data_IF_765733558894
#
_entry.id   IF_765733558894
#
_cell.length_a   1.000
_cell.length_b   1.000
_cell.length_c   1.000
_cell.angle_alpha   90.00
_cell.angle_beta   90.00
_cell.angle_gamma   90.00
#
_symmetry.space_group_name_H-M   'P 1'
#
loop_
_entity.id
_entity.type
_entity.pdbx_description
1 polymer ?
#
# COMPACT_ATOMS: atom_id res chain seq x y z
N UNK A 1 -1.67 21.02 18.74
CA UNK A 1 -3.19 20.76 18.18
C UNK A 1 -2.98 19.21 17.89
N UNK A 2 -3.62 18.29 18.77
CA UNK A 2 -4.00 17.00 18.56
C UNK A 2 -5.10 16.79 17.88
N UNK A 3 -4.75 15.88 16.69
CA UNK A 3 -6.09 15.43 15.82
C UNK A 3 -6.16 13.66 16.38
N UNK A 4 -7.17 13.61 16.19
CA UNK A 4 -7.38 11.78 15.70
C UNK A 4 -8.12 11.40 14.87
N UNK A 5 -7.67 11.03 14.23
CA UNK A 5 -8.27 10.04 12.51
C UNK A 5 -9.25 9.20 13.38
N UNK A 6 -10.16 8.94 12.45
CA UNK A 6 -11.16 7.74 12.31
C UNK A 6 -11.40 7.57 10.55
N UNK A 7 -10.60 6.14 10.38
CA UNK A 7 -11.29 5.20 9.55
C UNK A 7 -12.58 4.67 9.70
N UNK A 8 -13.26 4.57 8.86
CA UNK A 8 -14.29 4.22 8.52
C UNK A 8 -14.44 4.20 6.88
N UNK A 9 -15.55 3.17 6.31
CA UNK A 9 -16.18 2.98 5.34
C UNK A 9 -17.27 4.14 4.62
N UNK A 10 -17.83 4.66 3.65
CA UNK A 10 -18.59 5.46 3.34
C UNK A 10 -18.59 5.64 1.68
N UNK A 11 -20.02 6.03 1.46
CA UNK A 11 -20.25 5.68 0.12
C UNK A 11 -20.53 7.65 -0.57
N UNK A 12 -20.22 7.61 -1.70
CA UNK A 12 -20.62 8.77 -2.85
C UNK A 12 -21.28 8.31 -3.29
N UNK A 13 -22.29 9.31 -3.04
CA UNK A 13 -23.81 8.92 -3.84
C UNK A 13 -23.88 9.87 -5.10
N UNK A 14 -24.84 9.32 -6.18
CA UNK A 14 -24.68 10.09 -7.50
C UNK A 14 -24.77 11.60 -7.52
N UNK A 15 -25.21 12.41 -6.62
CA UNK A 15 -25.49 13.31 -6.27
C UNK A 15 -23.48 14.54 -5.60
N UNK A 16 -22.94 13.52 -5.47
CA UNK A 16 -21.62 13.48 -5.10
C UNK A 16 -21.49 14.01 -3.40
N UNK A 17 -22.37 13.00 -2.79
CA UNK A 17 -22.22 13.91 -1.16
C UNK A 17 -21.56 12.40 -0.46
N UNK A 18 -20.78 12.29 0.62
CA UNK A 18 -19.98 11.31 1.20
C UNK A 18 -21.13 11.28 2.39
N UNK A 19 -21.79 9.98 2.36
CA UNK A 19 -22.82 9.03 3.19
C UNK A 19 -21.96 8.03 4.01
N UNK A 20 -21.69 8.20 5.29
CA UNK A 20 -20.83 7.70 6.53
C UNK A 20 -21.57 5.95 6.45
N UNK A 21 -20.99 4.54 6.51
CA UNK A 21 -21.62 3.57 6.73
C UNK A 21 -22.35 3.40 8.05
N UNK A 22 -21.12 4.21 8.90
CA UNK A 22 -21.77 4.51 10.26
C UNK A 22 -21.29 5.52 10.69
N UNK A 23 -22.05 5.87 12.45
CA UNK A 23 -21.62 7.01 12.96
C UNK A 23 -20.31 7.22 13.26
N UNK A 24 -19.89 8.36 13.68
CA UNK A 24 -18.35 8.68 14.57
C UNK A 24 -18.06 8.43 15.56
N UNK A 25 -18.93 7.90 16.38
CA UNK A 25 -19.09 8.14 17.85
C UNK A 25 -19.05 9.63 18.78
N UNK A 26 -18.89 10.88 18.15
CA UNK A 26 -18.91 12.21 18.54
C UNK A 26 -20.26 13.05 18.34
N UNK A 27 -20.50 13.33 19.72
CA UNK A 27 -21.67 13.01 20.21
C UNK A 27 -21.94 14.76 20.37
N UNK A 28 -20.99 15.66 20.45
CA UNK A 28 -20.80 17.01 20.43
C UNK A 28 -20.16 18.01 18.85
N UNK A 29 -21.53 18.77 18.00
CA UNK A 29 -21.07 19.42 17.02
C UNK A 29 -19.63 19.90 17.61
N UNK A 30 -18.86 19.74 15.79
CA UNK A 30 -17.45 19.98 15.87
C UNK A 30 -17.68 20.27 14.04
N UNK A 31 -16.61 21.34 13.81
CA UNK A 31 -15.55 21.22 12.07
C UNK A 31 -14.65 20.05 12.45
N UNK A 32 -14.95 18.87 11.46
CA UNK A 32 -13.75 18.14 11.45
C UNK A 32 -13.21 18.51 9.68
N UNK A 33 -11.52 17.74 9.90
CA UNK A 33 -11.04 17.72 8.67
C UNK A 33 -11.45 16.24 7.88
N UNK A 34 -11.43 15.83 6.01
CA UNK A 34 -12.18 14.84 6.04
C UNK A 34 -10.96 14.39 4.97
N UNK A 35 -10.63 13.32 4.63
CA UNK A 35 -9.85 12.76 3.70
C UNK A 35 -10.61 12.05 3.33
N UNK A 36 -10.74 11.62 1.90
CA UNK A 36 -11.45 10.48 0.62
C UNK A 36 -10.73 9.92 0.16
N UNK A 37 -10.26 8.71 0.19
CA UNK A 37 -9.40 7.69 -0.50
C UNK A 37 -10.20 7.43 -1.38
N UNK A 38 -10.06 7.43 -2.90
CA UNK A 38 -11.17 7.07 -3.83
C UNK A 38 -9.63 5.86 -4.01
N UNK A 39 -10.31 4.65 -4.80
CA UNK A 39 -9.42 3.59 -5.63
C UNK A 39 -9.36 3.97 -6.83
N UNK A 40 -8.05 4.39 -7.70
CA UNK A 40 -8.00 4.33 -8.52
C UNK A 40 -8.55 3.35 -8.83
N UNK A 41 -9.06 3.14 -10.80
CA UNK A 41 -8.94 1.95 -11.26
C UNK A 41 -7.92 1.68 -11.66
N UNK A 42 -7.35 0.67 -11.60
CA UNK A 42 -5.91 0.06 -11.66
C UNK A 42 -6.12 0.05 -13.06
N UNK A 43 -5.41 1.18 -13.48
CA UNK A 43 -4.78 1.14 -14.71
C UNK A 43 -3.31 0.15 -14.69
N UNK A 44 -3.09 -0.89 -14.86
CA UNK A 44 -2.34 -1.89 -14.77
C UNK A 44 -0.98 -1.05 -15.26
N UNK A 45 -0.37 -0.44 -14.54
CA UNK A 45 0.91 -0.25 -15.25
C UNK A 45 1.19 -1.34 -16.15
N UNK A 46 1.90 -1.83 -17.42
CA UNK A 46 2.03 -2.59 -17.83
C UNK A 46 3.39 -2.75 -17.77
N UNK A 47 4.54 -1.78 -16.88
CA UNK A 47 5.59 -1.88 -16.15
C UNK A 47 5.50 -2.55 -15.12
N UNK A 48 4.63 -2.48 -13.94
CA UNK A 48 4.38 -2.67 -12.69
C UNK A 48 4.35 -4.38 -12.71
N UNK A 49 5.28 -4.74 -11.65
CA UNK A 49 5.60 -6.14 -11.79
C UNK A 49 4.17 -6.69 -11.11
N UNK A 50 3.88 -8.00 -11.42
CA UNK A 50 2.81 -8.78 -10.77
C UNK A 50 2.86 -8.81 -9.69
N UNK A 51 1.78 -8.23 -8.60
CA UNK A 51 2.33 -8.57 -7.27
C UNK A 51 2.62 -10.53 -6.81
N UNK A 52 1.90 -11.28 -7.64
CA UNK A 52 2.34 -12.78 -7.47
C UNK A 52 3.75 -12.91 -7.69
N UNK A 53 4.56 -12.46 -8.85
CA UNK A 53 6.09 -12.52 -9.18
C UNK A 53 6.59 -11.61 -8.00
N UNK A 54 6.03 -10.80 -7.24
CA UNK A 54 6.89 -10.17 -6.38
C UNK A 54 7.12 -10.77 -5.55
N UNK A 55 6.02 -11.78 -5.06
CA UNK A 55 5.70 -12.02 -3.61
C UNK A 55 6.87 -13.67 -4.12
N UNK A 56 6.97 -14.11 -4.96
CA UNK A 56 7.53 -15.61 -5.20
C UNK A 56 8.75 -14.94 -5.15
N UNK A 57 8.91 -13.92 -5.86
CA UNK A 57 10.63 -13.38 -5.50
C UNK A 57 11.15 -12.89 -4.10
N UNK A 58 9.92 -12.87 -3.06
CA UNK A 58 9.94 -12.39 -1.78
C UNK A 58 10.49 -13.86 -0.92
N UNK A 59 10.13 -14.60 -1.24
CA UNK A 59 9.64 -15.65 -0.73
C UNK A 59 10.91 -16.43 -1.24
N UNK A 60 11.35 -16.76 -2.11
CA UNK A 60 12.57 -17.53 -2.62
C UNK A 60 14.23 -17.13 -1.68
N UNK A 61 13.71 -15.30 -1.66
CA UNK A 61 14.87 -14.72 -1.66
C UNK A 61 15.16 -14.62 0.17
N UNK A 62 13.80 -15.25 1.01
CA UNK A 62 13.66 -15.03 2.54
C UNK A 62 14.43 -16.98 2.53
N UNK A 63 14.11 -17.94 1.85
CA UNK A 63 14.23 -19.36 1.89
C UNK A 63 16.05 -19.21 1.83
N UNK A 64 16.34 -18.68 0.66
CA UNK A 64 17.58 -18.76 0.00
C UNK A 64 18.79 -18.23 1.23
N UNK A 65 18.41 -17.15 1.68
CA UNK A 65 18.93 -16.60 3.15
C UNK A 65 19.15 -17.09 4.44
N UNK A 66 17.47 -17.83 4.80
CA UNK A 66 17.11 -18.80 5.93
C UNK A 66 18.37 -20.24 5.29
N UNK A 67 18.63 -20.73 4.32
CA UNK A 67 19.20 -21.74 3.82
C UNK A 67 21.03 -21.64 3.58
N UNK A 68 21.52 -20.39 3.76
CA UNK A 68 22.95 -20.24 3.37
C UNK A 68 22.99 -19.86 2.35
N UNK A 69 22.17 -20.15 1.35
CA UNK A 69 22.27 -20.09 -0.70
C UNK A 69 22.22 -18.14 -0.77
N UNK A 70 23.25 -17.73 -0.47
CA UNK A 70 23.75 -16.27 -0.63
C UNK A 70 25.23 -16.20 -0.92
N UNK A 71 25.23 -14.79 -1.49
CA UNK A 71 26.77 -14.84 -2.24
C UNK A 71 27.34 -13.31 -1.07
N UNK A 72 28.33 -13.40 -0.96
CA UNK A 72 28.95 -11.89 -0.43
C UNK A 72 28.47 -10.81 -0.82
N UNK A 73 28.10 -9.79 -0.78
CA UNK A 73 27.48 -8.35 -1.44
C UNK A 73 28.86 -7.70 -1.96
N UNK A 74 30.19 -8.06 -1.52
CA UNK A 74 31.43 -7.67 -2.44
C UNK A 74 31.44 -8.44 -3.84
N UNK A 75 30.75 -9.43 -3.44
CA UNK A 75 31.06 -10.35 -4.64
C UNK A 75 29.18 -10.49 -5.73
N UNK A 76 28.75 -9.78 -5.58
CA UNK A 76 27.31 -9.41 -6.08
C UNK A 76 27.50 -8.79 -7.46
N UNK A 77 28.90 -7.78 -7.22
CA UNK A 77 28.77 -7.04 -8.55
C UNK A 77 30.10 -7.57 -9.46
N UNK A 78 30.29 -8.60 -9.47
CA UNK A 78 31.16 -9.93 -9.87
C UNK A 78 30.62 -10.18 -11.56
N UNK A 79 30.85 -9.32 -12.69
CA UNK A 79 30.14 -10.01 -13.80
C UNK A 79 29.02 -9.37 -13.87
N UNK A 80 28.63 -8.09 -13.43
CA UNK A 80 27.80 -7.32 -14.14
C UNK A 80 28.72 -5.71 -14.63
N UNK A 81 29.06 -5.61 -15.85
CA UNK A 81 29.83 -4.37 -16.32
C UNK A 81 29.16 -3.38 -16.00
N UNK A 82 29.39 -2.10 -15.48
CA UNK A 82 28.99 -1.19 -14.98
C UNK A 82 29.97 -0.18 -16.27
N UNK A 83 28.80 -0.75 -17.39
CA UNK A 83 29.35 0.80 -18.52
C UNK A 83 28.48 2.03 -18.55
#
# INVERSE_FOLDING_TARGET
MIMKAIETTATINESGQLTLDQSLGTTKPQRVRVIVLIPEDDEVDPNETPTEILIEGIRQGLYEALTGQTIPLSEMWEGIDAE
#
